data_IF_647170528466
#
_entry.id   IF_647170528466
#
_cell.length_a   1.000
_cell.length_b   1.000
_cell.length_c   1.000
_cell.angle_alpha   90.00
_cell.angle_beta   90.00
_cell.angle_gamma   90.00
#
_symmetry.space_group_name_H-M   'P 1'
#
loop_
_entity.id
_entity.type
_entity.pdbx_description
1 polymer ?
#
# COMPACT_ATOMS: atom_id res chain seq x y z
N UNK A 1 13.13 31.45 -20.83
CA UNK A 1 13.24 29.91 -21.33
C UNK A 1 13.17 28.88 -19.60
N UNK A 2 12.33 28.55 -19.26
CA UNK A 2 12.02 27.60 -18.40
C UNK A 2 12.97 26.91 -18.48
N UNK A 3 13.15 25.99 -17.22
CA UNK A 3 11.97 25.29 -16.54
C UNK A 3 11.71 25.58 -14.70
N UNK A 4 11.15 25.46 -14.39
CA UNK A 4 10.39 24.88 -13.05
C UNK A 4 11.10 23.42 -12.76
N UNK A 5 11.84 23.89 -11.21
CA UNK A 5 11.23 22.36 -10.57
C UNK A 5 10.86 22.49 -8.89
N UNK A 6 9.60 22.86 -8.87
CA UNK A 6 8.70 22.38 -7.92
C UNK A 6 9.72 21.36 -7.06
N UNK A 7 10.37 22.17 -5.70
CA UNK A 7 10.42 20.59 -4.96
C UNK A 7 9.46 19.48 -4.37
N UNK A 8 9.59 18.58 -5.17
CA UNK A 8 8.60 17.39 -4.93
C UNK A 8 8.26 17.44 -3.06
N UNK A 9 6.96 17.32 -2.80
CA UNK A 9 6.67 16.74 -1.85
C UNK A 9 6.49 15.62 -1.56
N UNK A 10 7.08 15.37 -0.69
CA UNK A 10 7.42 13.88 -0.81
C UNK A 10 8.04 13.75 1.06
N UNK A 11 8.54 14.69 1.44
CA UNK A 11 9.40 14.23 3.22
C UNK A 11 8.36 14.48 4.07
N UNK A 12 7.37 13.86 4.04
CA UNK A 12 5.85 14.68 4.89
C UNK A 12 5.59 13.94 6.19
N UNK A 13 6.09 14.30 7.08
CA UNK A 13 5.31 13.18 8.42
C UNK A 13 6.06 11.95 9.15
N UNK A 14 6.65 12.04 9.48
CA UNK A 14 7.35 11.38 10.71
C UNK A 14 5.89 10.38 11.46
N UNK A 15 5.68 9.36 11.02
CA UNK A 15 4.66 8.30 11.32
C UNK A 15 4.03 8.76 13.10
N UNK A 16 2.33 9.03 12.76
CA UNK A 16 1.69 8.93 13.68
C UNK A 16 1.05 7.81 13.51
N UNK A 17 2.18 6.92 14.55
CA UNK A 17 2.51 5.05 14.34
C UNK A 17 1.17 5.24 15.00
N UNK A 18 -0.38 4.78 14.38
CA UNK A 18 -1.32 3.74 15.27
C UNK A 18 -1.08 2.25 14.55
N UNK A 19 -0.57 1.63 14.96
CA UNK A 19 -0.58 -0.15 15.25
C UNK A 19 -1.82 -0.69 14.65
N UNK A 20 -2.33 -0.63 13.82
CA UNK A 20 -3.45 -1.43 14.12
C UNK A 20 -3.54 -2.52 13.50
N UNK A 21 -3.72 -3.72 15.01
CA UNK A 21 -3.53 -5.05 14.79
C UNK A 21 -4.99 -5.38 15.49
N UNK A 22 -5.88 -5.70 14.94
CA UNK A 22 -5.89 -7.68 14.91
C UNK A 22 -5.69 -8.92 13.51
N UNK A 23 -4.62 -9.88 13.50
CA UNK A 23 -4.98 -11.25 13.44
C UNK A 23 -3.44 -11.94 13.77
N UNK A 24 -3.26 -12.30 14.49
CA UNK A 24 -2.22 -12.89 15.66
C UNK A 24 -1.76 -14.58 14.31
N UNK A 25 -2.15 -14.42 13.01
CA UNK A 25 -1.76 -15.55 12.56
C UNK A 25 -1.81 -15.92 11.33
N UNK A 26 -1.75 -14.13 10.46
CA UNK A 26 -1.61 -14.40 9.26
C UNK A 26 -0.42 -13.80 8.74
N UNK A 27 0.51 -13.19 9.66
CA UNK A 27 1.86 -12.88 9.32
C UNK A 27 1.98 -11.74 8.80
N UNK A 28 1.17 -10.98 8.33
CA UNK A 28 1.59 -9.47 8.27
C UNK A 28 0.50 -8.28 8.85
N UNK A 29 1.19 -6.69 9.02
CA UNK A 29 0.36 -6.00 9.67
C UNK A 29 0.02 -4.36 8.84
N UNK A 30 -0.45 -3.80 9.43
CA UNK A 30 -1.15 -2.57 8.60
C UNK A 30 -0.53 -1.68 9.31
N UNK A 31 -0.08 -0.91 8.63
CA UNK A 31 0.62 0.72 9.49
C UNK A 31 -0.44 2.08 8.83
N UNK A 32 -0.98 2.40 9.39
CA UNK A 32 -1.02 3.99 8.27
C UNK A 32 -0.48 5.19 8.54
N UNK A 33 0.43 5.67 7.20
CA UNK A 33 1.34 7.26 7.52
C UNK A 33 0.36 8.08 7.39
N UNK A 34 0.92 9.23 8.04
CA UNK A 34 0.09 10.51 7.56
C UNK A 34 -0.41 11.01 6.25
N UNK A 35 -1.40 11.68 5.73
CA UNK A 35 -1.94 11.79 4.65
C UNK A 35 -2.63 10.87 3.73
N UNK A 36 -2.88 9.50 3.81
CA UNK A 36 -3.24 9.01 3.13
C UNK A 36 -2.22 7.96 2.59
N UNK A 37 -0.97 7.48 2.94
CA UNK A 37 -0.32 7.08 3.09
C UNK A 37 -0.26 5.43 3.87
N UNK A 38 -0.27 3.97 3.52
CA UNK A 38 -0.62 3.37 4.18
C UNK A 38 0.88 2.16 4.07
N UNK A 39 1.13 1.55 5.03
CA UNK A 39 2.48 0.83 4.73
C UNK A 39 2.01 -0.48 5.76
N UNK A 40 2.00 -1.82 5.01
CA UNK A 40 2.00 -3.37 4.71
C UNK A 40 3.27 -3.95 4.63
N UNK A 41 3.48 -4.55 6.01
CA UNK A 41 4.74 -5.09 6.73
C UNK A 41 4.48 -6.79 6.83
N UNK A 42 5.37 -7.70 6.26
CA UNK A 42 5.04 -8.88 6.84
C UNK A 42 5.44 -10.38 6.03
N UNK A 43 6.28 -11.05 6.40
CA UNK A 43 6.93 -12.25 5.44
C UNK A 43 6.18 -12.68 4.20
N UNK A 44 4.74 -12.72 4.42
CA UNK A 44 4.08 -13.37 3.63
C UNK A 44 3.85 -12.05 2.76
N UNK A 45 3.46 -11.28 2.67
CA UNK A 45 2.99 -10.21 1.85
C UNK A 45 4.06 -9.63 1.16
N UNK A 46 5.29 -9.53 1.75
CA UNK A 46 6.82 -8.97 1.17
C UNK A 46 6.95 -9.91 0.20
N UNK A 47 7.64 -11.04 0.60
CA UNK A 47 7.44 -12.51 -0.05
C UNK A 47 6.55 -12.40 -1.44
N UNK A 48 5.20 -11.92 -1.73
CA UNK A 48 4.38 -11.90 -2.56
C UNK A 48 4.62 -10.52 -3.35
N UNK A 49 4.77 -9.14 -3.16
CA UNK A 49 5.28 -8.14 -3.69
C UNK A 49 6.24 -8.28 -4.40
N UNK A 50 7.39 -9.06 -3.75
CA UNK A 50 8.64 -9.26 -4.25
C UNK A 50 8.60 -10.26 -5.62
N UNK A 51 7.42 -10.72 -5.94
CA UNK A 51 7.44 -11.66 -7.11
C UNK A 51 6.67 -11.08 -8.23
N UNK A 52 6.24 -9.83 -8.02
CA UNK A 52 4.90 -9.33 -8.88
C UNK A 52 5.71 -8.06 -9.37
N UNK A 53 5.78 -7.68 -10.99
CA UNK A 53 6.06 -6.83 -11.04
C UNK A 53 5.10 -5.57 -11.03
N UNK A 54 5.73 -4.57 -10.37
CA UNK A 54 4.76 -3.64 -9.86
C UNK A 54 4.96 -2.38 -11.09
N UNK A 55 5.55 -2.49 -11.65
CA UNK A 55 5.96 -1.99 -12.97
C UNK A 55 4.50 -2.19 -14.37
N UNK A 56 4.00 -3.56 -14.01
CA UNK A 56 3.02 -4.00 -14.84
C UNK A 56 1.56 -4.29 -14.47
N UNK A 57 0.77 -3.35 -15.10
CA UNK A 57 -0.37 -3.36 -14.26
C UNK A 57 -1.19 -4.61 -14.77
N UNK A 58 -0.83 -5.69 -15.54
CA UNK A 58 -1.55 -7.19 -15.13
C UNK A 58 -0.73 -7.70 -14.04
N UNK A 59 0.34 -7.60 -13.78
CA UNK A 59 0.78 -7.99 -12.77
C UNK A 59 0.61 -7.35 -11.23
N UNK A 60 0.17 -6.02 -11.55
CA UNK A 60 -0.48 -5.44 -10.09
C UNK A 60 -1.64 -6.31 -9.95
N UNK A 61 -2.55 -5.89 -11.10
CA UNK A 61 -4.60 -6.54 -10.79
C UNK A 61 -4.33 -7.73 -10.36
N UNK A 62 -3.03 -8.65 -10.59
CA UNK A 62 -3.42 -9.98 -9.75
C UNK A 62 -2.63 -10.12 -8.86
N UNK A 63 -1.73 -9.13 -8.23
CA UNK A 63 -1.10 -8.66 -6.80
C UNK A 63 -2.52 -8.20 -5.90
N UNK A 64 -3.13 -7.21 -6.45
CA UNK A 64 -4.22 -6.65 -6.03
C UNK A 64 -5.45 -7.90 -5.52
N UNK A 65 -5.75 -8.41 -6.31
CA UNK A 65 -7.08 -10.12 -6.39
C UNK A 65 -5.84 -10.84 -4.98
N UNK A 66 -4.67 -11.14 -5.05
CA UNK A 66 -4.35 -11.83 -4.01
C UNK A 66 -4.29 -10.94 -2.77
N UNK A 67 -3.81 -9.98 -2.20
CA UNK A 67 -3.94 -8.93 -1.56
C UNK A 67 -5.11 -9.03 -0.79
N UNK A 68 -6.53 -9.12 -1.39
CA UNK A 68 -7.84 -9.23 -1.49
C UNK A 68 -8.26 -10.39 -0.45
N UNK A 69 -7.70 -11.18 -1.20
CA UNK A 69 -7.89 -12.90 -1.14
C UNK A 69 -7.23 -13.16 0.71
N UNK A 70 -5.79 -12.55 1.14
CA UNK A 70 -5.73 -12.53 2.19
C UNK A 70 -5.86 -11.87 3.26
N UNK A 71 -7.03 -10.42 2.54
CA UNK A 71 -7.59 -9.78 3.69
C UNK A 71 -6.87 -8.36 3.76
N UNK A 72 -5.89 -7.96 3.34
CA UNK A 72 -4.76 -6.83 3.17
C UNK A 72 -5.88 -5.69 3.29
N UNK A 73 -6.81 -5.84 1.70
CA UNK A 73 -7.37 -4.79 1.41
C UNK A 73 -8.53 -4.57 2.61
N UNK A 74 -9.19 -5.30 2.77
CA UNK A 74 -10.47 -5.07 4.05
C UNK A 74 -9.01 -4.39 5.30
N UNK A 75 -7.90 -4.96 5.53
CA UNK A 75 -7.31 -4.55 6.85
C UNK A 75 -7.26 -2.83 6.00
N UNK A 76 -6.74 -2.41 4.91
CA UNK A 76 -6.53 -1.32 4.57
C UNK A 76 -7.98 -0.29 4.76
N UNK A 77 -9.14 -0.99 4.26
CA UNK A 77 -10.46 -0.33 4.03
C UNK A 77 -10.73 0.12 6.01
N UNK A 78 -10.51 -0.79 6.71
CA UNK A 78 -10.74 -0.39 8.54
C UNK A 78 -9.66 0.35 9.13
N UNK A 79 -8.56 0.55 8.37
CA UNK A 79 -7.62 1.66 8.52
C UNK A 79 -8.17 2.96 8.36
N UNK A 80 -8.91 3.01 6.98
CA UNK A 80 -9.15 4.23 6.71
C UNK A 80 -9.34 4.46 4.79
N UNK A 81 -8.72 3.55 4.19
CA UNK A 81 -7.88 3.47 2.78
C UNK A 81 -9.21 4.10 2.13
N UNK A 82 -8.70 5.01 1.07
CA UNK A 82 -9.51 5.46 -0.12
C UNK A 82 -8.99 4.99 -1.12
N UNK A 83 -9.96 4.56 -2.60
CA UNK A 83 -9.27 4.44 -3.59
C UNK A 83 -8.43 5.36 -4.22
N UNK A 84 -7.11 5.41 -4.37
CA UNK A 84 -6.11 6.59 -4.91
C UNK A 84 -5.32 7.01 -4.15
N UNK A 85 -5.81 6.03 -2.10
CA UNK A 85 -4.26 6.42 -1.76
C UNK A 85 -2.96 5.29 -1.90
N UNK A 86 -1.97 6.16 -1.80
CA UNK A 86 -0.76 5.24 -1.67
C UNK A 86 -0.75 3.94 -0.53
N UNK A 87 0.04 2.74 -0.97
CA UNK A 87 0.22 1.52 -0.06
C UNK A 87 1.94 1.48 -0.34
N UNK A 88 2.33 1.21 0.52
CA UNK A 88 3.85 0.95 0.59
C UNK A 88 3.79 -0.40 1.25
N UNK A 89 4.41 -1.41 0.38
CA UNK A 89 4.81 -2.94 1.11
C UNK A 89 5.92 -3.53 0.86
N UNK A 90 7.11 -3.78 1.65
CA UNK A 90 7.97 -3.84 1.40
C UNK A 90 9.03 -3.07 0.67
N UNK A 91 8.58 -1.64 1.29
CA UNK A 91 9.28 -0.60 0.73
C UNK A 91 9.23 0.05 -1.05
N UNK A 92 8.33 -0.89 -1.08
CA UNK A 92 7.96 -0.15 -2.44
C UNK A 92 5.86 0.23 -2.70
N UNK A 93 6.15 1.44 -2.79
CA UNK A 93 4.93 2.48 -2.77
C UNK A 93 4.28 1.92 -4.00
N UNK A 94 3.13 2.06 -4.33
CA UNK A 94 1.87 1.85 -5.48
C UNK A 94 0.94 2.53 -4.68
N UNK A 95 0.47 3.10 -6.09
CA UNK A 95 -0.99 3.60 -6.03
C UNK A 95 -2.11 1.76 -6.13
N UNK A 96 -3.53 2.40 -5.25
CA UNK A 96 -4.02 0.78 -5.11
C UNK A 96 -5.49 1.83 -5.30
N UNK A 97 -6.01 1.07 -6.80
CA UNK A 97 -7.56 1.77 -6.61
C UNK A 97 -8.37 0.90 -6.97
N UNK A 98 -9.11 -0.01 -6.45
CA UNK A 98 -9.98 -0.89 -5.69
C UNK A 98 -11.30 -0.58 -6.47
N UNK A 99 -11.37 0.61 -6.67
CA UNK A 99 -12.85 0.90 -7.41
C UNK A 99 -12.27 1.05 -9.21
N UNK A 100 -11.30 0.55 -9.92
CA UNK A 100 -11.26 1.05 -10.86
C UNK A 100 -11.66 -0.06 -11.76
N UNK A 101 -12.76 -0.54 -12.54
CA UNK A 101 -13.37 -1.48 -12.84
C UNK A 101 -12.37 -2.39 -13.73
N UNK A 102 -11.97 -3.58 -13.91
CA UNK A 102 -11.38 -4.77 -14.71
C UNK A 102 -11.88 -4.64 -15.77
#
# INVERSE_FOLDING_TARGET
MEPTAEPLPGEGDLAEHRVFRPAAERGWEVERRGQGGFRVSGPGVERLVARYDLGNPEALAHLEGRLRGLGVIAALEEAGFRPGDDVEIAGVEFELDPSAPL
#
